data_IF_526751581892
#
_entry.id   IF_526751581892
#
_cell.length_a   1.000
_cell.length_b   1.000
_cell.length_c   1.000
_cell.angle_alpha   90.00
_cell.angle_beta   90.00
_cell.angle_gamma   90.00
#
_symmetry.space_group_name_H-M   'P 1'
#
loop_
_entity.id
_entity.type
_entity.pdbx_description
1 polymer ?
#
# COMPACT_ATOMS: atom_id res chain seq x y z
N UNK A 1 35.44 -7.20 -27.71
CA UNK A 1 35.28 -6.24 -26.83
C UNK A 1 34.82 -7.26 -25.52
N UNK A 2 35.57 -7.39 -24.54
CA UNK A 2 34.84 -8.01 -23.15
C UNK A 2 33.91 -7.04 -22.52
N UNK A 3 32.32 -7.78 -22.40
CA UNK A 3 31.74 -6.88 -21.75
C UNK A 3 31.84 -7.63 -20.35
N UNK A 4 32.44 -6.67 -19.99
CA UNK A 4 33.05 -6.65 -18.31
C UNK A 4 31.41 -6.31 -17.56
N UNK A 5 30.98 -7.05 -16.80
CA UNK A 5 29.67 -7.09 -16.52
C UNK A 5 30.34 -6.73 -15.01
N UNK A 6 29.78 -5.09 -14.90
CA UNK A 6 30.32 -4.52 -13.54
C UNK A 6 29.47 -5.06 -12.28
N UNK A 7 30.06 -5.67 -11.66
CA UNK A 7 28.89 -6.37 -10.06
C UNK A 7 29.35 -5.10 -9.00
N UNK A 8 27.90 -4.26 -9.11
CA UNK A 8 28.24 -3.18 -8.23
C UNK A 8 27.15 -3.49 -7.19
N UNK A 9 27.55 -3.73 -5.76
CA UNK A 9 27.07 -4.13 -4.59
C UNK A 9 26.62 -2.96 -3.91
N UNK A 10 25.20 -3.04 -4.28
CA UNK A 10 24.02 -1.87 -3.57
C UNK A 10 23.93 -2.28 -2.34
N UNK A 11 23.96 -3.46 -1.44
CA UNK A 11 23.16 -3.39 -0.63
C UNK A 11 23.37 -2.85 0.81
N UNK A 12 24.23 -2.04 0.86
CA UNK A 12 24.10 -0.95 1.44
C UNK A 12 23.03 0.51 1.27
N UNK A 13 22.55 0.05 0.25
CA UNK A 13 21.58 1.08 -0.05
C UNK A 13 20.18 0.20 0.24
N UNK A 14 19.87 -0.81 0.45
CA UNK A 14 18.58 -1.58 0.40
C UNK A 14 17.95 -1.58 1.53
N UNK A 15 17.84 -0.74 1.81
CA UNK A 15 17.06 -0.07 3.41
C UNK A 15 15.81 -0.94 3.19
N UNK A 16 15.06 -2.16 3.97
CA UNK A 16 13.75 -2.60 3.96
C UNK A 16 13.33 -2.43 5.57
N UNK A 17 12.34 -1.37 5.60
CA UNK A 17 11.38 -1.83 6.87
C UNK A 17 11.10 -2.86 7.01
N UNK A 18 10.97 -3.86 8.13
CA UNK A 18 10.23 -4.93 8.12
C UNK A 18 8.82 -4.80 8.05
N UNK A 19 8.00 -5.60 7.69
CA UNK A 19 6.38 -5.56 7.58
C UNK A 19 5.93 -6.55 8.73
N UNK A 20 6.86 -7.32 9.40
CA UNK A 20 6.38 -8.19 10.31
C UNK A 20 5.91 -7.89 11.44
N UNK A 21 5.95 -6.30 12.22
CA UNK A 21 4.82 -6.22 13.06
C UNK A 21 3.60 -5.36 12.81
N UNK A 22 3.19 -5.32 11.44
CA UNK A 22 1.85 -4.92 10.85
C UNK A 22 0.52 -5.77 11.75
N UNK A 23 -0.26 -4.72 12.25
CA UNK A 23 -1.05 -5.47 13.09
C UNK A 23 -2.29 -5.54 12.35
N UNK A 24 -2.24 -5.03 10.38
CA UNK A 24 -2.81 -5.83 9.83
C UNK A 24 -2.08 -5.39 8.60
N UNK A 25 -1.81 -5.88 7.34
CA UNK A 25 -1.33 -6.25 5.85
C UNK A 25 -2.65 -5.85 4.80
N UNK A 26 -3.29 -4.61 4.54
CA UNK A 26 -3.76 -4.53 3.46
C UNK A 26 -3.31 -5.36 2.23
N UNK A 27 -4.60 -5.99 1.33
CA UNK A 27 -3.90 -6.41 0.01
C UNK A 27 -3.63 -5.17 -0.74
N UNK A 28 -2.40 -5.96 -1.50
CA UNK A 28 -1.98 -4.86 -2.74
C UNK A 28 -2.95 -4.25 -3.65
N UNK A 29 -3.24 -2.79 -4.12
CA UNK A 29 -3.83 -2.66 -4.86
C UNK A 29 -5.11 -1.58 -4.32
N UNK A 30 -5.85 -0.65 -4.63
CA UNK A 30 -6.41 0.17 -4.36
C UNK A 30 -7.66 -0.13 -4.82
N UNK A 31 -9.01 -0.77 -3.94
CA UNK A 31 -10.45 -1.29 -4.57
C UNK A 31 -11.17 -0.79 -3.37
N UNK A 32 -12.56 -0.73 -3.81
CA UNK A 32 -13.43 -0.64 -2.60
C UNK A 32 -14.01 -1.14 -1.73
N UNK A 33 -13.04 -2.32 -1.77
CA UNK A 33 -13.20 -3.27 -0.53
C UNK A 33 -11.87 -3.32 0.32
N UNK A 34 -10.65 -2.71 -0.47
CA UNK A 34 -9.85 -2.10 0.64
C UNK A 34 -10.17 -0.83 1.83
N UNK A 35 -11.16 -0.06 0.61
CA UNK A 35 -11.41 1.21 1.90
C UNK A 35 -12.40 0.63 2.80
N UNK A 36 -13.22 -0.15 2.50
CA UNK A 36 -14.54 -1.15 3.24
C UNK A 36 -13.98 -1.36 4.12
N UNK A 37 -12.80 -2.19 4.48
CA UNK A 37 -11.77 -2.86 5.08
C UNK A 37 -10.97 -1.89 6.03
N UNK A 38 -10.52 -1.04 5.70
CA UNK A 38 -10.09 0.27 6.28
C UNK A 38 -11.06 1.08 7.17
N UNK A 39 -12.11 1.15 6.78
CA UNK A 39 -13.21 1.81 7.51
C UNK A 39 -13.53 1.05 8.85
N UNK A 40 -13.81 -0.48 8.20
CA UNK A 40 -14.33 -0.95 9.33
C UNK A 40 -13.00 -1.41 10.64
N UNK A 41 -12.13 -1.50 10.12
CA UNK A 41 -10.69 -1.36 11.31
C UNK A 41 -10.85 -0.14 11.45
N UNK A 42 -11.18 0.66 11.41
CA UNK A 42 -10.95 2.07 12.11
C UNK A 42 -12.37 2.51 12.86
N UNK A 43 -13.02 1.62 12.92
CA UNK A 43 -14.35 1.54 13.74
C UNK A 43 -15.15 3.07 13.05
N UNK A 44 -15.44 3.57 11.90
CA UNK A 44 -15.58 4.61 11.47
C UNK A 44 -17.03 4.67 11.42
N UNK A 45 -17.91 6.25 11.34
CA UNK A 45 -18.67 6.35 11.75
C UNK A 45 -19.19 6.34 9.84
N UNK A 46 -21.08 5.49 9.29
CA UNK A 46 -21.31 5.53 8.17
C UNK A 46 -20.78 6.76 6.95
N UNK A 47 -20.92 7.46 7.77
CA UNK A 47 -20.86 9.31 6.86
C UNK A 47 -19.15 9.01 6.48
N UNK A 48 -18.33 8.30 7.18
CA UNK A 48 -17.00 8.59 6.66
C UNK A 48 -16.56 7.47 5.55
N UNK A 49 -17.28 6.21 6.13
CA UNK A 49 -17.62 5.05 4.43
C UNK A 49 -17.71 5.99 3.04
N UNK A 50 -19.28 6.56 3.60
CA UNK A 50 -19.62 6.97 2.14
C UNK A 50 -18.74 8.30 1.88
N UNK A 51 -17.91 8.85 2.26
CA UNK A 51 -16.98 10.33 1.93
C UNK A 51 -16.05 9.59 1.58
N UNK A 52 -15.20 8.46 2.03
CA UNK A 52 -13.86 7.58 1.55
C UNK A 52 -14.77 6.72 0.10
N UNK A 53 -15.63 6.37 0.35
CA UNK A 53 -16.00 5.59 -1.30
C UNK A 53 -16.18 6.97 -2.52
N UNK A 54 -17.08 8.11 -2.03
CA UNK A 54 -16.71 9.09 -3.11
C UNK A 54 -15.54 9.86 -3.53
N UNK A 55 -14.45 9.80 -2.70
CA UNK A 55 -13.31 9.91 -2.66
C UNK A 55 -12.64 9.06 -3.67
N UNK A 56 -12.43 7.51 -3.57
CA UNK A 56 -11.80 6.63 -4.40
C UNK A 56 -12.54 6.77 -5.76
N UNK A 57 -14.06 6.91 -5.98
CA UNK A 57 -14.71 7.11 -7.49
C UNK A 57 -14.15 8.12 -8.30
N UNK A 58 -13.89 9.38 -7.77
CA UNK A 58 -13.48 10.20 -8.09
C UNK A 58 -12.11 9.99 -8.48
N UNK A 59 -11.42 9.60 -7.84
CA UNK A 59 -9.78 8.91 -7.96
C UNK A 59 -9.85 7.79 -8.92
N UNK A 60 -10.44 7.05 -9.11
CA UNK A 60 -10.60 6.49 -10.18
C UNK A 60 -11.32 6.57 -11.93
N UNK A 61 -11.57 7.76 -11.47
CA UNK A 61 -12.01 8.60 -12.70
C UNK A 61 -10.65 9.21 -13.55
#
# INVERSE_FOLDING_TARGET
MATENLDMDYSKYDFKDSTEMYVHLSKKGLSKDTVREISKLKDEPEWMLDFRLRAYDVFMK
#
